data_IF_668689597256
#
_entry.id   IF_668689597256
#
_cell.length_a   1.000
_cell.length_b   1.000
_cell.length_c   1.000
_cell.angle_alpha   90.00
_cell.angle_beta   90.00
_cell.angle_gamma   90.00
#
_symmetry.space_group_name_H-M   'P 1'
#
loop_
_entity.id
_entity.type
_entity.pdbx_description
1 polymer ?
#
# COMPACT_ATOMS: atom_id res chain seq x y z
N UNK A 1 -19.21 -14.95 -9.05
CA UNK A 1 -18.12 -16.26 -8.42
C UNK A 1 -17.83 -14.82 -7.19
N UNK A 2 -17.83 -15.08 -6.30
CA UNK A 2 -17.20 -14.27 -4.86
C UNK A 2 -15.76 -14.26 -4.83
N UNK A 3 -14.90 -13.12 -4.19
CA UNK A 3 -13.81 -13.02 -4.27
C UNK A 3 -13.59 -13.59 -3.02
N UNK A 4 -12.58 -14.18 -2.61
CA UNK A 4 -11.95 -14.74 -0.98
C UNK A 4 -11.59 -14.08 -0.67
N UNK A 5 -11.98 -13.85 0.79
CA UNK A 5 -11.62 -13.06 1.87
C UNK A 5 -11.12 -13.77 2.89
N UNK A 6 -9.14 -13.75 3.02
CA UNK A 6 -8.86 -14.50 4.36
C UNK A 6 -7.70 -14.00 4.93
N UNK A 7 -8.17 -13.54 6.44
CA UNK A 7 -7.46 -13.10 7.71
C UNK A 7 -6.99 -14.20 8.34
N UNK A 8 -5.68 -13.95 9.23
CA UNK A 8 -4.98 -14.85 10.08
C UNK A 8 -3.77 -13.73 10.59
N UNK A 9 -2.74 -14.57 10.80
CA UNK A 9 -1.30 -14.23 11.70
C UNK A 9 -1.52 -12.86 12.07
N UNK A 10 -2.10 -12.87 13.41
CA UNK A 10 -2.29 -11.41 14.20
C UNK A 10 -1.02 -11.81 15.10
N UNK A 11 -0.39 -10.41 14.93
CA UNK A 11 0.96 -9.70 15.46
C UNK A 11 0.59 -8.95 16.87
N UNK A 12 0.83 -9.15 17.85
CA UNK A 12 1.11 -8.17 18.94
C UNK A 12 2.28 -6.94 18.83
N UNK A 13 3.07 -7.16 17.55
CA UNK A 13 4.12 -5.90 17.49
C UNK A 13 4.86 -6.89 16.28
N UNK A 14 4.98 -6.15 15.46
CA UNK A 14 5.94 -6.64 14.16
C UNK A 14 6.70 -5.26 13.90
N UNK A 15 8.07 -5.13 13.87
CA UNK A 15 8.80 -3.91 13.02
C UNK A 15 8.92 -4.01 11.42
N UNK A 16 9.37 -3.09 11.14
CA UNK A 16 9.51 -3.10 9.37
C UNK A 16 10.47 -3.77 9.13
N UNK A 17 9.90 -4.51 8.12
CA UNK A 17 10.68 -5.55 7.38
C UNK A 17 10.33 -7.09 8.11
N UNK A 18 10.35 -7.13 9.05
CA UNK A 18 9.72 -8.10 9.60
C UNK A 18 11.37 -9.66 9.55
N UNK A 19 12.24 -8.77 10.08
CA UNK A 19 13.43 -9.06 9.80
C UNK A 19 13.47 -10.98 10.17
N UNK A 20 12.96 -11.69 11.45
CA UNK A 20 12.43 -12.92 11.72
C UNK A 20 11.53 -12.99 11.87
N UNK A 21 10.19 -12.26 12.28
CA UNK A 21 8.83 -13.12 11.99
C UNK A 21 8.53 -11.34 13.06
N UNK A 22 6.85 -11.80 13.06
CA UNK A 22 6.37 -10.52 14.49
C UNK A 22 5.97 -12.01 15.69
N UNK A 23 5.63 -10.69 16.51
CA UNK A 23 5.05 -11.76 17.82
C UNK A 23 3.84 -12.09 18.01
N UNK A 24 3.68 -13.54 17.80
CA UNK A 24 2.39 -13.95 17.16
C UNK A 24 1.41 -14.20 18.50
N UNK A 25 0.44 -13.80 18.88
CA UNK A 25 -0.34 -13.57 19.45
C UNK A 25 -2.18 -14.03 19.33
N UNK A 26 -2.88 -14.67 19.96
CA UNK A 26 -4.14 -14.98 19.77
C UNK A 26 -4.88 -13.43 20.37
N UNK A 27 -5.53 -13.50 19.22
CA UNK A 27 -6.57 -12.13 18.40
C UNK A 27 -8.22 -12.37 17.93
N UNK A 28 -8.70 -11.23 18.20
CA UNK A 28 -10.02 -11.12 17.53
C UNK A 28 -10.13 -10.13 16.48
N UNK A 29 -10.79 -10.11 15.54
CA UNK A 29 -10.82 -9.04 14.36
C UNK A 29 -11.85 -8.61 13.60
N UNK A 30 -12.53 -7.66 14.18
CA UNK A 30 -13.59 -7.26 13.47
C UNK A 30 -13.58 -6.41 11.98
N UNK A 31 -14.17 -7.20 11.00
CA UNK A 31 -14.10 -6.76 9.50
C UNK A 31 -15.29 -5.63 9.19
N UNK A 32 -15.72 -4.76 8.60
CA UNK A 32 -16.28 -4.51 7.86
C UNK A 32 -16.19 -4.69 6.04
N UNK A 33 -16.99 -5.38 5.32
CA UNK A 33 -16.45 -5.78 4.14
C UNK A 33 -17.04 -4.70 2.93
N UNK A 34 -17.03 -4.34 2.16
CA UNK A 34 -17.87 -3.22 1.03
C UNK A 34 -17.12 -4.30 -0.11
N UNK A 35 -17.70 -3.74 -1.13
CA UNK A 35 -17.68 -4.40 -2.57
C UNK A 35 -17.97 -2.96 -3.13
N UNK A 36 -16.77 -2.22 -4.06
CA UNK A 36 -16.57 -1.35 -4.94
C UNK A 36 -16.61 -1.57 -6.05
N UNK A 37 -17.43 -1.24 -7.06
CA UNK A 37 -17.14 -1.81 -8.57
C UNK A 37 -16.94 -1.03 -9.22
N UNK A 38 -15.94 -1.48 -10.17
CA UNK A 38 -15.26 -1.06 -11.30
C UNK A 38 -13.93 0.09 -10.50
N UNK A 39 -13.24 -0.39 -9.33
CA UNK A 39 -12.31 0.18 -8.83
C UNK A 39 -11.16 -0.86 -8.29
N UNK A 40 -11.27 -2.04 -9.04
CA UNK A 40 -9.53 -2.64 -8.91
C UNK A 40 -8.96 -1.74 -9.34
N UNK A 41 -8.16 -2.36 -8.00
CA UNK A 41 -6.31 -2.49 -8.32
C UNK A 41 -5.71 -3.24 -8.46
N UNK A 42 -4.49 -3.14 -8.93
CA UNK A 42 -3.68 -4.13 -9.12
C UNK A 42 -2.49 -5.16 -8.00
N UNK A 43 -2.64 -4.10 -6.90
CA UNK A 43 -2.11 -4.16 -5.39
C UNK A 43 -3.14 -3.46 -4.71
N UNK A 44 -2.88 -3.74 -3.27
CA UNK A 44 -3.57 -3.39 -2.28
C UNK A 44 -3.13 -1.80 -1.97
N UNK A 45 -4.15 -0.87 -1.63
CA UNK A 45 -4.31 0.41 -1.38
C UNK A 45 -4.96 0.80 0.27
N UNK A 46 -3.70 0.57 1.21
CA UNK A 46 -3.95 0.62 2.57
C UNK A 46 -4.16 2.87 2.50
N UNK A 47 -5.96 3.14 3.14
CA UNK A 47 -5.97 4.45 3.55
C UNK A 47 -5.68 4.05 4.93
N UNK A 48 -5.03 5.48 5.44
CA UNK A 48 -4.99 5.74 7.30
C UNK A 48 -5.39 7.19 7.37
N UNK A 49 -5.97 7.80 8.29
CA UNK A 49 -6.32 8.94 8.61
C UNK A 49 -5.24 9.92 7.60
N UNK A 50 -4.13 10.03 7.74
CA UNK A 50 -3.12 10.95 7.04
C UNK A 50 -2.41 10.28 5.76
N UNK A 51 -2.75 8.99 5.48
CA UNK A 51 -1.68 8.71 4.52
C UNK A 51 -2.22 7.72 3.40
N UNK A 52 -2.27 7.68 2.72
CA UNK A 52 -2.35 6.64 1.16
C UNK A 52 -1.18 5.91 1.02
N UNK A 53 -1.46 4.57 0.94
CA UNK A 53 -0.18 3.67 0.84
C UNK A 53 -0.36 2.48 -0.42
N UNK A 54 0.49 2.43 -1.14
CA UNK A 54 0.26 1.42 -1.99
C UNK A 54 1.48 0.39 -1.34
N UNK A 55 1.09 -1.17 -1.29
CA UNK A 55 1.98 -2.81 -0.63
C UNK A 55 1.81 -3.07 -1.92
N UNK A 56 3.04 -3.95 -2.26
CA UNK A 56 3.59 -4.48 -3.18
C UNK A 56 4.49 -6.20 -2.93
N UNK A 57 4.14 -6.90 -3.21
CA UNK A 57 5.54 -8.16 -3.05
C UNK A 57 5.87 -8.47 -4.33
N UNK A 58 7.49 -8.83 -4.23
CA UNK A 58 7.93 -9.23 -5.92
C UNK A 58 9.34 -10.17 -5.06
N UNK A 59 9.98 -10.35 -6.17
CA UNK A 59 11.15 -11.50 -5.93
C UNK A 59 12.03 -10.60 -5.33
N UNK A 60 12.14 -9.42 -5.51
CA UNK A 60 12.79 -8.39 -4.88
C UNK A 60 12.63 -6.86 -4.55
N UNK A 61 13.53 -6.45 -3.63
CA UNK A 61 12.88 -4.96 -3.03
C UNK A 61 13.10 -4.30 -4.32
N UNK A 62 13.90 -4.07 -5.16
CA UNK A 62 14.52 -3.26 -6.35
C UNK A 62 12.72 -2.98 -7.14
N UNK A 63 12.15 -4.42 -7.71
CA UNK A 63 11.00 -4.58 -8.19
C UNK A 63 9.93 -4.16 -7.67
N UNK A 64 9.79 -4.65 -5.94
CA UNK A 64 8.55 -4.38 -5.52
C UNK A 64 8.50 -2.88 -4.93
N UNK A 65 9.30 -1.93 -4.94
CA UNK A 65 9.44 -0.81 -4.83
C UNK A 65 9.56 -0.08 -5.87
N UNK A 66 9.97 -0.44 -7.20
CA UNK A 66 9.85 0.36 -8.53
C UNK A 66 7.95 0.10 -8.65
N UNK A 67 7.74 -1.16 -8.09
CA UNK A 67 5.83 -1.31 -8.52
C UNK A 67 5.03 -0.38 -7.82
N UNK A 68 5.61 -0.39 -6.26
CA UNK A 68 4.55 0.33 -5.23
C UNK A 68 4.37 1.93 -5.86
N UNK A 69 5.74 2.48 -6.34
CA UNK A 69 5.44 3.88 -6.88
C UNK A 69 4.97 3.58 -7.89
N UNK A 70 5.24 2.91 -9.24
CA UNK A 70 4.05 3.28 -9.93
C UNK A 70 2.53 3.32 -9.67
N UNK A 71 2.31 1.91 -9.17
CA UNK A 71 1.11 1.67 -8.43
C UNK A 71 -0.05 2.86 -7.49
N UNK A 72 0.68 3.64 -7.04
CA UNK A 72 0.17 5.14 -6.27
C UNK A 72 0.28 6.22 -7.39
N UNK A 73 1.40 6.20 -8.48
CA UNK A 73 0.98 7.35 -8.92
C UNK A 73 0.07 6.86 -9.70
N UNK A 74 -0.20 6.10 -10.89
CA UNK A 74 -1.28 5.41 -11.02
C UNK A 74 -2.77 5.83 -10.33
N UNK A 75 -3.14 5.26 -9.63
CA UNK A 75 -4.09 5.32 -8.35
C UNK A 75 -4.15 6.54 -8.03
N UNK A 76 -3.24 7.96 -8.17
CA UNK A 76 -3.12 9.35 -7.83
C UNK A 76 -4.00 9.81 -9.17
N UNK A 77 -3.25 9.39 -10.45
CA UNK A 77 -3.15 9.80 -11.27
C UNK A 77 -4.67 9.79 -12.19
N UNK A 78 -5.65 8.51 -11.79
CA UNK A 78 -6.60 8.10 -12.07
C UNK A 78 -7.44 9.19 -11.74
N UNK A 79 -7.39 10.00 -10.05
CA UNK A 79 -8.49 10.37 -9.45
C UNK A 79 -8.29 12.05 -8.81
N UNK A 80 -7.36 12.62 -9.80
CA UNK A 80 -7.37 14.31 -10.13
C UNK A 80 -6.76 14.20 -11.29
N UNK A 81 -7.38 15.41 -11.59
CA UNK A 81 -6.95 16.21 -13.17
C UNK A 81 -6.04 17.38 -12.38
N UNK A 82 -5.77 18.00 -11.20
CA UNK A 82 -5.13 19.05 -10.62
C UNK A 82 -3.95 18.86 -10.91
N UNK A 83 -3.12 17.58 -11.19
CA UNK A 83 -1.60 17.79 -11.56
C UNK A 83 -1.41 16.86 -12.85
N UNK A 84 -0.75 17.59 -14.04
CA UNK A 84 0.20 16.99 -15.01
C UNK A 84 0.65 15.85 -14.24
N UNK A 85 0.97 14.36 -14.84
CA UNK A 85 1.63 13.34 -15.16
C UNK A 85 2.87 13.87 -14.51
N UNK A 86 3.80 14.76 -14.97
CA UNK A 86 5.42 15.22 -14.84
C UNK A 86 5.75 16.04 -13.00
N UNK A 87 4.07 16.76 -13.21
CA UNK A 87 4.41 17.27 -11.96
C UNK A 87 3.86 16.10 -10.97
N UNK A 88 3.16 15.50 -10.59
CA UNK A 88 2.81 14.76 -10.03
C UNK A 88 4.05 13.21 -9.65
N UNK A 89 4.90 13.17 -10.65
CA UNK A 89 6.38 12.30 -10.75
C UNK A 89 7.17 12.91 -9.80
N UNK A 90 7.45 14.68 -10.11
CA UNK A 90 8.17 15.09 -9.25
C UNK A 90 7.14 14.96 -7.67
N UNK A 91 6.06 15.76 -7.01
CA UNK A 91 5.76 15.47 -5.94
C UNK A 91 6.03 13.72 -5.38
N UNK A 92 5.72 13.09 -6.08
CA UNK A 92 6.22 11.56 -5.88
C UNK A 92 7.52 11.31 -5.16
N UNK A 93 8.45 12.03 -6.51
CA UNK A 93 9.90 11.69 -6.05
C UNK A 93 10.17 12.70 -4.71
N UNK A 94 9.73 13.92 -4.44
CA UNK A 94 10.34 14.76 -3.14
C UNK A 94 9.17 14.53 -1.91
N UNK A 95 8.39 13.40 -2.11
CA UNK A 95 6.82 13.77 -0.93
C UNK A 95 6.69 11.99 -0.46
N UNK A 96 6.92 11.71 -1.41
CA UNK A 96 6.61 9.87 -0.76
C UNK A 96 8.03 9.29 -0.46
N UNK A 97 7.34 7.83 0.79
CA UNK A 97 8.08 7.60 1.63
C UNK A 97 8.32 5.55 0.43
N UNK A 98 9.55 4.93 0.54
CA UNK A 98 9.45 4.17 0.16
C UNK A 98 10.03 2.98 1.39
N UNK A 99 9.41 2.28 1.76
CA UNK A 99 9.74 1.37 2.71
C UNK A 99 9.55 -0.01 3.15
N UNK A 100 10.53 -0.93 3.43
CA UNK A 100 10.15 -2.03 3.29
C UNK A 100 9.47 -2.70 4.61
N UNK A 101 8.43 -3.55 3.96
CA UNK A 101 6.91 -4.05 4.90
C UNK A 101 7.77 -5.70 5.67
N UNK A 102 8.35 -6.13 4.65
CA UNK A 102 8.75 -7.50 4.65
C UNK A 102 10.24 -8.07 4.03
N UNK A 103 11.12 -8.50 4.74
CA UNK A 103 12.03 -9.01 4.11
C UNK A 103 12.21 -10.73 3.83
N UNK A 104 11.53 -11.29 4.39
CA UNK A 104 11.50 -12.88 4.82
C UNK A 104 10.11 -13.48 4.12
N UNK A 105 10.46 -14.71 4.22
CA UNK A 105 9.26 -15.68 2.77
C UNK A 105 10.16 -15.81 1.59
N UNK A 106 9.19 -16.12 0.57
CA UNK A 106 9.67 -16.61 -0.70
C UNK A 106 9.86 -14.90 -1.72
N UNK A 107 8.88 -14.11 -1.38
CA UNK A 107 8.89 -12.62 -2.09
C UNK A 107 9.29 -11.75 -0.55
N UNK A 108 9.71 -10.58 -1.45
CA UNK A 108 9.81 -9.18 0.23
C UNK A 108 8.89 -8.54 -0.40
N UNK A 109 8.29 -7.40 0.70
CA UNK A 109 7.12 -6.89 0.43
C UNK A 109 7.44 -5.25 0.28
N UNK A 110 7.40 -4.41 -0.11
CA UNK A 110 7.60 -3.24 0.11
C UNK A 110 6.33 -2.11 0.15
N UNK A 111 6.70 -0.81 0.41
CA UNK A 111 5.25 -0.27 0.38
C UNK A 111 5.79 1.59 0.29
N UNK A 112 4.76 2.15 -0.65
CA UNK A 112 5.08 3.53 -0.94
C UNK A 112 4.04 4.09 -0.17
N UNK A 113 4.16 5.29 0.81
CA UNK A 113 3.53 5.89 0.96
C UNK A 113 3.17 7.69 0.68
N UNK A 114 2.08 8.26 0.59
CA UNK A 114 1.87 9.82 0.53
C UNK A 114 0.92 10.41 1.15
N UNK A 115 1.44 11.44 1.12
CA UNK A 115 0.58 12.62 2.28
C UNK A 115 -0.49 12.81 1.54
N UNK A 116 -1.77 12.67 2.09
CA UNK A 116 -3.13 12.99 2.39
C UNK A 116 -3.44 14.72 1.83
N UNK A 117 -2.51 15.39 2.91
CA UNK A 117 -2.36 16.90 2.36
C UNK A 117 -1.99 17.06 1.02
N UNK A 118 -1.05 16.39 0.64
CA UNK A 118 -0.82 16.94 -0.90
C UNK A 118 -2.26 16.75 -1.92
N UNK A 119 -2.35 15.83 -1.67
CA UNK A 119 -3.83 15.85 -2.53
C UNK A 119 -4.85 15.79 -2.04
N UNK A 120 -5.85 16.16 -1.27
CA UNK A 120 -6.74 16.25 -0.18
C UNK A 120 -8.10 15.95 -0.81
N UNK A 121 -8.35 16.04 -1.64
CA UNK A 121 -9.45 16.04 -2.79
C UNK A 121 -9.54 14.59 -3.18
N UNK A 122 -8.20 13.77 -3.04
CA UNK A 122 -8.30 12.19 -3.64
C UNK A 122 -9.51 11.47 -2.32
N UNK A 123 -9.97 10.33 -3.26
CA UNK A 123 -10.96 9.63 -2.61
C UNK A 123 -11.08 7.87 -3.30
N UNK A 124 -11.31 7.33 -2.36
CA UNK A 124 -11.21 5.86 -2.86
C UNK A 124 -12.73 5.65 -3.95
#
# INVERSE_FOLDING_TARGET
>A
PGDLVATGDIHAYQGDGEIVGGLEVAGEVDLKLEVIKGKAEPWPILETEDRWYTIVSKATMEEAGMEAVDTIFRFILKRTDKYTPNHLMLMLAELSDVEVCEMVDPLVAMRCGFDKRIVPELKF
#
